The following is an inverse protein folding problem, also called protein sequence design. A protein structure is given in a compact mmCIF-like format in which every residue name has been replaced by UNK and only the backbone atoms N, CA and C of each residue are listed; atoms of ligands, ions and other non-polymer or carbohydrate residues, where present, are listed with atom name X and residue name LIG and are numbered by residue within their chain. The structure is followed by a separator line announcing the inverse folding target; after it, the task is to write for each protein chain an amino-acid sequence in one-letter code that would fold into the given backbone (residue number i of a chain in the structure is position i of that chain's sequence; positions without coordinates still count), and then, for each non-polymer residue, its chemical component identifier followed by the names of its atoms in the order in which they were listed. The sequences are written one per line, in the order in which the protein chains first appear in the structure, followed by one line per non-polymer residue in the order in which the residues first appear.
data_IF_299795291063
#
_entry.id   IF_299795291063
#
_cell.length_a   1.000
_cell.length_b   1.000
_cell.length_c   1.000
_cell.angle_alpha   90.00
_cell.angle_beta   90.00
_cell.angle_gamma   90.00
#
_symmetry.space_group_name_H-M   'P 1'
#
loop_
_entity.id
_entity.type
_entity.pdbx_description
1 polymer ?
#
# COMPACT_ATOMS: atom_id res chain seq x y z
N UNK A 1 6.45 22.00 -45.74
CA UNK A 1 5.51 22.70 -44.42
C UNK A 1 6.08 21.53 -43.59
N UNK A 2 5.82 21.79 -42.42
CA UNK A 2 7.38 20.94 -41.63
C UNK A 2 6.44 19.91 -40.74
N UNK A 3 7.25 18.88 -40.78
CA UNK A 3 7.43 17.62 -39.96
C UNK A 3 7.45 17.57 -38.87
N UNK A 4 7.65 19.21 -37.96
CA UNK A 4 8.27 18.94 -36.73
C UNK A 4 7.50 19.28 -35.62
N UNK A 5 6.28 19.30 -35.12
CA UNK A 5 5.36 19.51 -33.92
C UNK A 5 4.64 18.19 -33.40
N UNK A 6 4.67 16.92 -33.20
CA UNK A 6 3.79 15.87 -33.00
C UNK A 6 4.46 15.47 -31.87
N UNK A 7 5.84 15.51 -31.73
CA UNK A 7 6.43 14.50 -30.64
C UNK A 7 6.37 15.13 -29.26
N UNK A 8 6.42 16.05 -29.20
CA UNK A 8 7.28 17.00 -28.17
C UNK A 8 5.52 17.79 -27.17
N UNK A 9 4.94 17.99 -27.56
CA UNK A 9 3.37 18.25 -26.79
C UNK A 9 2.81 17.46 -26.16
N UNK A 10 2.71 15.80 -26.87
CA UNK A 10 1.77 15.08 -25.17
C UNK A 10 2.24 14.23 -24.24
N UNK A 11 3.69 14.34 -24.03
CA UNK A 11 4.38 13.68 -22.92
C UNK A 11 4.34 14.72 -21.55
N UNK A 12 5.02 15.99 -22.21
CA UNK A 12 4.60 17.28 -20.93
C UNK A 12 3.05 17.37 -20.62
N UNK A 13 2.26 17.23 -21.37
CA UNK A 13 1.08 17.45 -20.71
C UNK A 13 0.54 15.74 -19.86
N UNK A 14 1.24 14.78 -20.23
CA UNK A 14 0.87 13.75 -19.82
C UNK A 14 1.45 13.47 -18.45
N UNK A 15 3.01 14.30 -18.38
CA UNK A 15 3.74 14.05 -17.21
C UNK A 15 3.14 15.15 -16.05
N UNK A 16 2.00 16.38 -16.32
CA UNK A 16 1.30 17.04 -16.06
C UNK A 16 -0.01 16.32 -15.46
N UNK A 17 -0.72 15.76 -16.08
CA UNK A 17 -1.54 14.95 -15.85
C UNK A 17 -1.34 13.99 -14.15
N UNK A 18 -0.40 13.03 -14.60
CA UNK A 18 0.02 12.51 -13.64
C UNK A 18 0.37 13.10 -12.43
N UNK A 19 0.91 14.17 -12.43
CA UNK A 19 1.14 15.42 -11.33
C UNK A 19 -0.06 16.05 -11.00
N UNK A 20 -1.33 15.88 -11.47
CA UNK A 20 -2.55 16.42 -10.92
C UNK A 20 -3.45 15.39 -10.31
N UNK A 21 -3.10 13.92 -10.93
CA UNK A 21 -3.94 13.13 -9.93
C UNK A 21 -3.41 12.06 -8.96
N UNK A 22 -3.15 12.87 -7.98
CA UNK A 22 -2.87 12.49 -6.48
C UNK A 22 -3.50 11.02 -6.01
N UNK A 23 -2.74 9.98 -6.22
CA UNK A 23 -2.79 9.31 -5.33
C UNK A 23 -4.05 7.94 -5.57
N UNK A 24 -4.75 8.27 -6.83
CA UNK A 24 -5.77 6.79 -7.05
C UNK A 24 -5.64 6.22 -8.21
N UNK A 25 -5.47 5.16 -8.00
CA UNK A 25 -5.77 4.30 -9.43
C UNK A 25 -4.40 3.80 -10.42
N UNK A 26 -3.57 4.53 -10.20
CA UNK A 26 -2.55 4.68 -11.13
C UNK A 26 -1.42 3.21 -11.13
N UNK A 27 -1.72 2.16 -10.72
CA UNK A 27 -1.49 0.80 -11.19
C UNK A 27 -2.74 0.02 -12.17
N UNK A 28 -3.28 0.19 -11.64
CA UNK A 28 -4.58 -1.14 -12.71
C UNK A 28 -5.06 -0.59 -13.86
N UNK A 29 -5.44 1.19 -13.29
CA UNK A 29 -5.68 1.54 -14.94
C UNK A 29 -4.92 1.46 -16.14
N UNK A 30 -3.47 2.10 -15.62
CA UNK A 30 -2.40 2.19 -16.16
C UNK A 30 -2.20 0.80 -17.24
N UNK A 31 -1.84 -0.52 -16.71
CA UNK A 31 -1.92 -1.42 -17.29
C UNK A 31 -2.86 -1.80 -17.88
N UNK A 32 -4.06 -1.70 -17.65
CA UNK A 32 -5.50 -1.84 -18.52
C UNK A 32 -5.47 -1.24 -19.73
N UNK A 33 -5.11 0.63 -19.40
CA UNK A 33 -5.20 1.37 -20.48
C UNK A 33 -3.99 1.11 -21.95
N UNK A 34 -2.99 0.61 -20.99
CA UNK A 34 -1.74 0.60 -21.75
C UNK A 34 -1.72 -0.83 -22.77
N UNK A 35 -2.51 -1.59 -21.94
CA UNK A 35 -2.64 -3.28 -22.85
C UNK A 35 -3.76 -2.70 -23.81
N UNK A 36 -5.11 -1.74 -23.61
CA UNK A 36 -5.90 -1.76 -24.52
C UNK A 36 -5.37 -0.62 -25.41
N UNK A 37 -4.50 0.25 -25.32
CA UNK A 37 -3.29 0.89 -26.68
C UNK A 37 -2.46 0.23 -27.24
N UNK A 38 -2.39 -1.01 -26.60
CA UNK A 38 -1.23 -2.41 -27.42
C UNK A 38 -2.29 -2.73 -28.59
N UNK A 39 -3.52 -3.32 -27.86
CA UNK A 39 -4.53 -4.10 -28.15
C UNK A 39 -5.43 -3.46 -29.48
N UNK A 40 -5.44 -2.08 -29.58
CA UNK A 40 -5.92 -0.70 -30.43
C UNK A 40 -4.15 -0.81 -31.34
N UNK A 41 -3.36 -0.92 -31.49
CA UNK A 41 -1.74 -0.73 -32.31
C UNK A 41 -1.92 -1.89 -33.46
N UNK A 42 -2.14 -3.24 -32.40
CA UNK A 42 -2.10 -4.63 -33.38
C UNK A 42 -3.31 -4.77 -33.69
N UNK A 43 -4.27 -3.96 -34.09
CA UNK A 43 -5.18 -4.02 -35.29
C UNK A 43 -5.13 -2.86 -36.43
N UNK A 44 -4.42 -1.46 -36.29
CA UNK A 44 -4.02 -1.03 -37.09
C UNK A 44 -3.18 -1.78 -38.14
N UNK A 45 -2.71 -2.87 -38.69
CA UNK A 45 -1.58 -3.86 -38.90
C UNK A 45 -2.31 -3.97 -40.69
N UNK A 46 -3.39 -4.19 -40.71
CA UNK A 46 -4.26 -4.81 -41.54
C UNK A 46 -4.08 -3.90 -42.82
N UNK A 47 -3.90 -2.58 -43.03
CA UNK A 47 -3.34 -2.00 -44.37
C UNK A 47 -2.40 -0.64 -44.51
N UNK A 48 -1.59 -1.81 -44.91
CA UNK A 48 -0.42 -0.52 -45.92
C UNK A 48 1.35 -1.50 -45.75
N UNK A 49 1.39 -1.11 -47.06
CA UNK A 49 2.51 -1.73 -47.43
C UNK A 49 3.92 -1.28 -47.02
N UNK A 50 4.22 -1.28 -45.81
CA UNK A 50 5.85 -0.69 -45.57
C UNK A 50 6.18 -1.65 -44.19
N UNK A 51 6.03 -3.09 -44.09
CA UNK A 51 5.84 -3.59 -43.17
C UNK A 51 7.42 -3.72 -42.09
N UNK A 52 8.61 -4.19 -42.50
CA UNK A 52 9.39 -4.79 -41.87
C UNK A 52 10.47 -3.26 -41.10
N UNK A 53 10.33 -2.22 -41.55
CA UNK A 53 11.07 -0.80 -40.87
C UNK A 53 9.90 -0.58 -39.79
N UNK A 54 8.41 -0.74 -39.82
CA UNK A 54 7.63 -0.66 -39.04
C UNK A 54 7.70 -1.46 -37.82
N UNK A 55 7.56 -2.78 -38.07
CA UNK A 55 7.27 -3.93 -37.61
C UNK A 55 8.45 -3.80 -36.43
N UNK A 56 9.80 -3.31 -36.68
CA UNK A 56 10.86 -3.47 -35.68
C UNK A 56 10.71 -2.23 -35.02
N UNK A 57 10.19 -0.76 -35.36
CA UNK A 57 10.16 0.28 -34.34
C UNK A 57 8.99 0.11 -33.24
N UNK A 58 8.22 -1.00 -33.70
CA UNK A 58 6.89 -1.31 -32.95
C UNK A 58 6.90 -2.11 -32.23
N UNK A 59 8.20 -3.32 -32.20
CA UNK A 59 8.84 -3.80 -31.61
C UNK A 59 9.54 -3.28 -30.46
N UNK A 60 10.18 -2.47 -30.98
CA UNK A 60 11.73 -1.82 -29.97
C UNK A 60 10.87 -0.77 -29.44
N UNK A 61 9.65 0.05 -29.49
CA UNK A 61 8.43 0.87 -28.46
C UNK A 61 7.89 -0.42 -27.38
N UNK A 62 7.57 -1.17 -28.04
CA UNK A 62 6.91 -2.75 -27.12
C UNK A 62 8.14 -3.04 -26.35
N UNK A 63 9.37 -3.19 -26.50
CA UNK A 63 10.10 -4.03 -25.54
C UNK A 63 10.26 -2.73 -24.58
N UNK A 64 10.96 -1.39 -24.94
CA UNK A 64 11.22 -0.34 -24.19
C UNK A 64 10.26 0.36 -23.09
N UNK A 65 8.76 0.48 -23.74
CA UNK A 65 7.84 0.03 -22.94
C UNK A 65 7.41 -1.04 -21.55
N UNK A 66 7.70 -2.01 -22.10
CA UNK A 66 7.86 -3.23 -21.15
C UNK A 66 8.91 -3.20 -20.09
N UNK A 67 9.58 -3.03 -20.93
CA UNK A 67 11.28 -3.06 -19.73
C UNK A 67 10.86 -1.80 -18.65
N UNK A 68 10.22 -0.20 -19.18
CA UNK A 68 10.28 1.07 -18.18
C UNK A 68 9.06 0.27 -17.09
N UNK A 69 7.96 -0.28 -17.65
CA UNK A 69 6.88 -0.71 -16.43
C UNK A 69 7.43 -2.01 -15.69
N UNK A 70 8.38 -2.72 -16.26
CA UNK A 70 9.18 -3.60 -15.44
C UNK A 70 10.03 -3.09 -14.10
N UNK A 71 10.64 -2.19 -14.93
CA UNK A 71 11.37 -0.76 -13.82
C UNK A 71 10.83 -0.52 -12.87
N UNK A 72 9.77 0.36 -13.21
CA UNK A 72 8.83 1.21 -12.86
C UNK A 72 8.28 0.11 -11.58
N UNK A 73 7.80 -1.22 -11.89
CA UNK A 73 7.13 -2.27 -11.06
C UNK A 73 8.58 -2.80 -10.00
N UNK A 74 9.81 -2.72 -10.34
CA UNK A 74 10.93 -2.98 -9.43
C UNK A 74 11.30 -1.88 -8.60
N UNK A 75 11.32 -0.61 -8.80
CA UNK A 75 11.24 0.58 -8.44
C UNK A 75 10.20 0.53 -7.28
N UNK A 76 8.90 0.42 -7.33
CA UNK A 76 8.21 0.54 -6.17
C UNK A 76 8.32 -0.59 -5.63
N UNK A 77 8.59 -2.02 -5.92
CA UNK A 77 9.07 -3.25 -5.06
C UNK A 77 10.35 -2.43 -4.32
N UNK A 78 11.24 -1.79 -4.59
CA UNK A 78 12.56 -1.33 -4.05
C UNK A 78 12.32 -0.48 -3.35
N UNK A 79 11.29 0.62 -2.85
CA UNK A 79 11.16 1.49 -2.49
C UNK A 79 10.16 0.95 -1.51
N UNK A 80 9.81 -0.54 -1.63
CA UNK A 80 8.98 -1.02 -0.38
C UNK A 80 9.49 -1.54 0.79
N UNK A 81 8.83 -0.77 1.93
CA UNK A 81 9.08 -1.36 3.38
C UNK A 81 8.34 -2.71 4.02
N UNK A 82 8.20 -3.16 2.51
CA UNK A 82 7.77 -4.40 2.75
C UNK A 82 7.95 -5.51 1.81
N UNK A 83 8.57 -6.54 2.03
CA UNK A 83 9.07 -7.82 1.18
C UNK A 83 8.02 -8.83 1.29
N UNK A 84 7.78 -8.90 0.75
CA UNK A 84 7.04 -10.47 0.48
C UNK A 84 7.79 -11.47 0.03
N UNK A 85 8.06 -12.49 0.98
CA UNK A 85 8.95 -13.48 1.20
C UNK A 85 8.38 -14.88 0.92
N UNK A 86 8.88 -15.98 0.32
CA UNK A 86 8.15 -17.02 0.02
C UNK A 86 8.40 -17.81 1.51
N UNK A 87 7.10 -18.50 1.59
CA UNK A 87 7.34 -19.19 3.41
C UNK A 87 8.98 -20.38 3.53
N UNK A 88 9.43 -20.61 2.18
CA UNK A 88 10.93 -20.99 2.64
C UNK A 88 12.12 -19.85 3.43
N UNK A 89 11.62 -18.93 3.26
CA UNK A 89 12.53 -17.78 3.83
C UNK A 89 11.53 -16.88 5.40
N UNK A 90 10.40 -17.83 5.39
CA UNK A 90 9.47 -17.77 7.03
C UNK A 90 10.34 -17.72 7.93
N UNK A 91 10.68 -16.43 8.95
CA UNK A 91 11.47 -16.27 10.06
C UNK A 91 10.98 -17.67 10.91
N UNK A 92 11.69 -18.95 11.35
CA UNK A 92 11.28 -19.69 12.93
C UNK A 92 10.69 -18.98 14.13
N UNK A 93 9.68 -19.61 14.88
CA UNK A 93 8.72 -19.29 15.76
C UNK A 93 9.39 -18.98 16.81
N UNK A 94 10.99 -19.83 17.05
CA UNK A 94 11.29 -19.16 18.13
C UNK A 94 12.09 -18.13 18.49
N UNK A 95 12.39 -17.56 16.73
CA UNK A 95 12.77 -16.40 16.54
C UNK A 95 12.03 -15.08 16.77
N UNK A 96 10.71 -15.67 16.77
CA UNK A 96 10.01 -14.63 16.82
C UNK A 96 8.92 -14.16 18.44
N UNK A 97 8.52 -13.16 17.76
CA UNK A 97 8.00 -12.77 19.28
C UNK A 97 6.09 -12.26 18.73
N UNK A 98 5.24 -13.01 19.08
CA UNK A 98 3.92 -12.50 18.28
C UNK A 98 3.70 -11.34 19.20
N UNK A 99 3.27 -10.05 18.44
CA UNK A 99 2.99 -9.03 18.74
C UNK A 99 1.58 -8.15 18.56
N UNK A 100 0.75 -9.13 17.69
CA UNK A 100 -0.46 -8.29 17.12
C UNK A 100 -0.89 -9.25 16.22
N UNK A 101 -2.14 -9.46 16.33
CA UNK A 101 -3.84 -10.57 15.63
C UNK A 101 -4.79 -9.12 15.03
N UNK A 102 -5.13 -9.71 13.57
CA UNK A 102 -6.35 -8.65 13.14
C UNK A 102 -6.64 -9.82 12.52
N UNK A 103 -7.90 -9.45 11.56
CA UNK A 103 -8.37 -10.24 10.49
C UNK A 103 -8.66 -9.17 9.12
N UNK A 104 -8.91 -10.14 8.10
CA UNK A 104 -9.45 -9.41 6.37
C UNK A 104 -10.54 -9.93 6.46
N UNK A 105 -11.41 -9.73 5.81
CA UNK A 105 -12.85 -10.32 5.48
C UNK A 105 -12.51 -11.25 4.56
N UNK A 106 -13.07 -12.88 3.99
CA UNK A 106 -12.43 -13.38 2.60
C UNK A 106 -14.20 -14.03 2.23
N UNK A 107 -15.42 -13.84 3.21
CA UNK A 107 -16.65 -13.21 3.17
C UNK A 107 -17.69 -12.52 4.03
N UNK A 108 -19.01 -12.41 3.58
CA UNK A 108 -19.58 -11.81 4.82
C UNK A 108 -19.57 -12.71 5.99
N UNK A 109 -19.40 -13.75 5.95
CA UNK A 109 -19.46 -14.64 7.13
C UNK A 109 -17.59 -15.64 7.70
N UNK A 110 -16.71 -15.11 6.85
CA UNK A 110 -15.30 -15.50 7.00
C UNK A 110 -14.83 -14.63 6.51
N UNK A 111 -13.20 -14.92 7.87
CA UNK A 111 -11.92 -13.63 7.62
C UNK A 111 -11.06 -14.29 8.05
N UNK A 112 -10.06 -14.01 7.17
CA UNK A 112 -8.73 -14.61 7.28
C UNK A 112 -8.15 -14.11 8.41
N UNK A 113 -7.44 -14.62 9.35
CA UNK A 113 -6.39 -13.89 10.76
C UNK A 113 -5.18 -13.47 10.19
N UNK A 114 -4.85 -12.88 10.63
CA UNK A 114 -3.35 -12.28 10.23
C UNK A 114 -2.77 -12.20 11.59
N UNK A 115 -1.07 -12.71 11.59
CA UNK A 115 -0.80 -12.51 13.02
C UNK A 115 0.42 -11.20 12.44
N UNK A 116 1.26 -10.67 13.28
CA UNK A 116 1.89 -10.17 13.12
C UNK A 116 3.28 -10.53 14.68
N UNK A 117 4.45 -10.60 13.99
CA UNK A 117 5.40 -11.26 15.35
C UNK A 117 6.93 -10.38 15.11
N UNK A 118 7.23 -9.79 16.00
CA UNK A 118 8.52 -8.96 15.91
C UNK A 118 9.22 -10.54 15.72
N UNK A 119 10.94 -9.94 14.73
CA UNK A 119 11.90 -10.54 14.49
C UNK A 119 13.01 -10.33 15.40
N UNK A 120 12.93 -11.42 16.88
CA UNK A 120 13.92 -10.94 17.86
C UNK A 120 15.46 -10.99 17.55
N UNK A 121 16.19 -11.09 16.68
CA UNK A 121 17.02 -10.94 15.63
C UNK A 121 17.51 -9.94 14.31
N UNK A 122 16.34 -9.29 14.57
CA UNK A 122 16.80 -7.94 13.70
C UNK A 122 17.24 -6.48 14.38
N UNK A 123 17.92 -5.79 13.73
CA UNK A 123 18.51 -4.93 14.83
C UNK A 123 17.71 -3.75 14.99
N UNK A 124 17.93 -2.97 16.07
CA UNK A 124 17.42 -2.03 16.71
C UNK A 124 17.01 -0.44 16.01
N UNK A 125 17.70 -0.52 15.02
CA UNK A 125 18.01 0.74 13.99
C UNK A 125 17.17 0.17 12.84
N UNK A 126 16.94 -1.31 12.83
CA UNK A 126 15.99 -1.78 11.44
C UNK A 126 15.25 -2.52 11.95
N UNK A 127 14.06 -2.25 12.64
CA UNK A 127 12.95 -3.34 13.19
C UNK A 127 12.47 -3.52 12.19
N UNK A 128 12.17 -5.24 12.26
CA UNK A 128 11.67 -6.19 11.45
C UNK A 128 10.37 -6.91 11.74
N UNK A 129 8.77 -6.85 11.58
CA UNK A 129 7.84 -7.30 11.69
C UNK A 129 7.11 -8.04 10.45
N UNK A 130 7.57 -9.73 11.10
CA UNK A 130 6.91 -10.49 9.97
C UNK A 130 5.34 -10.66 10.38
N UNK A 131 4.63 -10.07 9.15
CA UNK A 131 2.80 -10.43 8.75
C UNK A 131 2.64 -11.61 8.35
N UNK A 132 2.18 -12.11 8.62
CA UNK A 132 1.64 -13.62 8.90
C UNK A 132 0.11 -14.13 8.27
N UNK A 133 0.06 -14.27 7.04
CA UNK A 133 -1.54 -15.53 6.77
C UNK A 133 -1.32 -15.94 6.01
N UNK A 134 -2.81 -17.30 6.39
CA UNK A 134 -3.08 -18.32 5.52
C UNK A 134 -2.24 -19.42 5.97
N UNK A 135 -2.90 -20.75 5.15
CA UNK A 135 -1.80 -21.94 5.76
C UNK A 135 -1.83 -23.04 4.43
N UNK A 136 -0.77 -24.09 4.46
CA UNK A 136 -0.39 -24.40 3.42
C UNK A 136 0.25 -23.77 2.25
N UNK A 137 -0.47 -24.20 0.82
CA UNK A 137 0.24 -23.45 -0.17
C UNK A 137 -0.44 -22.27 -0.26
N UNK A 138 -1.26 -21.57 0.06
CA UNK A 138 -2.48 -20.19 0.58
C UNK A 138 -0.83 -19.11 1.58
N UNK A 139 -0.06 -19.82 2.45
CA UNK A 139 0.73 -19.11 3.43
C UNK A 139 1.19 -17.85 2.80
N UNK A 140 1.47 -16.80 2.99
CA UNK A 140 1.75 -15.44 2.46
C UNK A 140 2.31 -14.88 3.79
N UNK A 141 3.77 -14.71 3.64
CA UNK A 141 4.63 -13.67 4.42
C UNK A 141 5.32 -12.74 4.31
N UNK A 142 5.40 -11.63 4.75
CA UNK A 142 5.86 -10.28 4.50
C UNK A 142 6.55 -9.79 5.82
N UNK A 143 7.86 -9.22 5.48
CA UNK A 143 8.62 -8.28 6.56
C UNK A 143 8.87 -6.94 6.08
N UNK A 144 8.12 -6.47 7.29
CA UNK A 144 8.34 -4.73 7.58
C UNK A 144 8.96 -4.02 8.23
N UNK A 145 9.41 -3.17 7.12
CA UNK A 145 11.03 -2.88 8.22
C UNK A 145 9.85 -1.08 8.86
N UNK A 146 9.79 -1.55 9.96
CA UNK A 146 8.49 -0.74 10.37
C UNK A 146 9.22 0.81 10.80
N UNK A 147 10.61 0.85 10.59
CA UNK A 147 10.82 2.61 10.72
C UNK A 147 10.64 3.04 9.05
N UNK A 148 10.65 1.79 8.03
CA UNK A 148 10.83 2.82 6.26
C UNK A 148 9.30 2.66 6.43
N UNK A 149 8.36 2.81 6.94
CA UNK A 149 6.47 3.16 6.78
C UNK A 149 6.57 3.98 6.63
N UNK A 150 6.20 4.42 5.39
CA UNK A 150 5.81 5.97 4.94
C UNK A 150 3.97 6.29 5.39
N UNK A 151 3.62 6.71 6.33
CA UNK A 151 2.65 6.76 7.04
C UNK A 151 1.42 7.64 6.09
N UNK A 152 2.06 8.59 5.21
CA UNK A 152 1.44 9.31 4.21
C UNK A 152 0.69 7.99 3.35
N UNK A 153 1.45 7.30 2.74
CA UNK A 153 0.91 6.51 1.63
C UNK A 153 1.64 5.08 2.42
N UNK A 154 0.65 4.12 3.33
CA UNK A 154 0.70 3.04 3.84
C UNK A 154 -0.64 2.38 3.57
N UNK A 155 -0.35 0.70 3.28
CA UNK A 155 -1.19 -0.27 3.43
C UNK A 155 -1.95 -0.77 4.97
N UNK A 156 -3.00 -0.97 5.11
CA UNK A 156 -3.28 -1.31 5.85
C UNK A 156 -2.41 -2.67 6.90
N UNK A 157 -1.87 -3.46 6.00
CA UNK A 157 -0.90 -4.51 6.29
C UNK A 157 0.59 -3.81 7.43
N UNK A 158 1.12 -3.09 6.79
CA UNK A 158 2.11 -1.60 6.52
C UNK A 158 1.80 -1.00 7.90
N UNK A 159 0.50 -0.50 8.31
CA UNK A 159 0.16 -0.07 9.41
C UNK A 159 -0.20 -1.07 10.05
N UNK A 160 -0.59 -2.52 10.42
CA UNK A 160 -1.04 -3.08 11.16
C UNK A 160 0.51 -3.58 11.85
N UNK A 161 2.02 -3.98 10.89
CA UNK A 161 2.99 -4.28 11.28
C UNK A 161 3.36 -2.97 12.34
N UNK A 162 3.21 -2.06 11.96
CA UNK A 162 4.11 -0.66 12.73
C UNK A 162 3.22 -0.36 13.92
N UNK A 163 1.86 -0.38 14.28
CA UNK A 163 0.85 -0.18 15.07
C UNK A 163 1.48 -1.58 16.32
N UNK A 164 1.51 -2.75 15.65
CA UNK A 164 2.14 -3.94 16.43
C UNK A 164 3.06 -3.62 17.23
N UNK A 165 3.55 -3.13 16.21
CA UNK A 165 5.41 -2.90 16.98
C UNK A 165 5.53 -1.53 18.32
N UNK A 166 4.57 -0.80 17.90
CA UNK A 166 4.94 0.29 18.73
C UNK A 166 3.81 -0.02 19.97
N UNK A 167 3.08 -0.71 19.91
CA UNK A 167 2.76 -1.46 21.17
C UNK A 167 3.62 -2.00 22.14
N UNK A 168 4.25 -2.66 21.31
CA UNK A 168 4.85 -3.92 21.74
C UNK A 168 6.35 -3.13 22.19
N UNK A 169 6.36 -1.84 22.01
CA UNK A 169 7.70 -1.28 22.63
C UNK A 169 6.65 -0.32 23.60
N UNK A 170 5.09 -0.75 23.98
CA UNK A 170 4.44 0.23 25.57
C UNK A 170 3.92 1.61 24.62
N UNK A 171 4.04 1.74 23.46
CA UNK A 171 3.63 2.94 23.40
C UNK A 171 2.26 2.79 22.62
N UNK A 172 1.12 2.26 23.62
CA UNK A 172 -0.63 1.99 23.68
C UNK A 172 -1.12 3.24 23.90
N UNK A 173 -2.02 3.33 22.80
CA UNK A 173 -2.97 4.53 23.14
C UNK A 173 -4.39 4.22 23.70
N UNK A 174 -4.60 5.01 24.33
CA UNK A 174 -5.63 4.51 25.56
C UNK A 174 -6.67 4.00 25.59
N UNK A 175 -7.02 3.76 26.16
CA UNK A 175 -8.30 2.70 26.82
C UNK A 175 -8.14 1.81 24.73
N UNK A 176 -7.34 1.37 24.66
CA UNK A 176 -6.66 0.33 23.28
C UNK A 176 -6.54 -0.64 23.72
N UNK A 177 -7.14 -2.16 22.98
CA UNK A 177 -6.51 -3.22 23.08
C UNK A 177 -5.29 -3.52 22.41
N UNK A 178 -5.35 -2.78 21.53
CA UNK A 178 -4.22 -2.17 20.78
C UNK A 178 -4.00 -1.24 19.49
N UNK A 179 -2.99 -0.94 19.30
CA UNK A 179 -2.96 0.64 18.15
C UNK A 179 -3.82 0.19 16.82
N UNK A 180 -3.34 -0.62 16.47
CA UNK A 180 -4.16 -1.06 15.16
C UNK A 180 -5.50 -1.23 15.07
N UNK A 181 -6.16 -2.00 16.32
CA UNK A 181 -7.47 -1.62 16.16
C UNK A 181 -8.33 -0.31 16.78
N UNK A 182 -7.44 0.56 17.45
CA UNK A 182 -7.97 1.88 17.40
C UNK A 182 -7.42 2.13 16.21
N UNK A 183 -7.33 2.27 15.77
CA UNK A 183 -6.82 2.68 13.94
C UNK A 183 -8.08 2.56 13.31
N UNK A 184 -8.17 1.53 12.98
CA UNK A 184 -9.41 0.57 12.29
C UNK A 184 -11.04 1.21 12.37
N UNK A 185 -10.68 1.43 13.94
CA UNK A 185 -12.04 2.10 14.33
C UNK A 185 -12.17 3.39 14.20
N UNK A 186 -11.31 3.90 14.12
CA UNK A 186 -11.21 5.42 13.38
C UNK A 186 -11.38 5.79 11.87
N UNK A 187 -10.67 5.07 11.19
CA UNK A 187 -11.12 4.99 10.10
C UNK A 187 -11.85 4.58 9.30
N UNK A 188 -12.63 3.51 10.18
CA UNK A 188 -14.24 3.26 10.26
C UNK A 188 -15.70 4.08 10.43
N UNK A 189 -15.43 4.64 11.59
CA UNK A 189 -16.29 6.15 12.28
C UNK A 189 -15.96 6.89 11.38
N UNK A 190 -15.16 7.11 10.48
CA UNK A 190 -14.85 8.50 9.45
C UNK A 190 -14.92 8.39 8.27
N UNK A 191 -15.79 7.29 7.74
CA UNK A 191 -16.26 6.54 6.79
C UNK A 191 -15.86 6.49 5.26
N UNK A 192 -14.51 6.15 5.69
CA UNK A 192 -13.68 5.49 5.11
C UNK A 192 -13.27 3.88 4.90
N UNK A 193 -14.75 3.48 5.37
CA UNK A 193 -14.93 1.57 5.51
C UNK A 193 -14.07 1.01 5.94
N UNK A 194 -14.75 0.02 6.75
CA UNK A 194 -14.05 -0.81 7.81
C UNK A 194 -12.98 -1.27 7.02
N UNK A 195 -11.42 -1.04 7.40
CA UNK A 195 -10.63 -1.62 6.96
C UNK A 195 -10.14 -3.04 7.12
N UNK A 196 -9.51 -3.39 5.74
CA UNK A 196 -9.53 -4.70 5.43
C UNK A 196 -10.98 -5.74 5.51
N UNK A 197 -11.62 -4.59 4.64
CA UNK A 197 -12.66 -5.63 3.60
C UNK A 197 -12.37 -7.02 3.30
N UNK A 198 -11.34 -7.24 2.09
CA UNK A 198 -10.73 -7.84 1.93
C UNK A 198 -9.02 -8.28 1.93
N UNK A 199 -8.30 -8.77 1.08
CA UNK A 199 -6.63 -9.39 1.11
C UNK A 199 -6.23 -8.06 0.06
N UNK A 200 -6.97 -7.49 -1.02
CA UNK A 200 -6.57 -6.48 -2.06
C UNK A 200 -6.54 -5.28 -1.11
N UNK A 201 -7.44 -4.86 -0.36
CA UNK A 201 -8.02 -4.19 0.60
C UNK A 201 -6.69 -3.37 2.12
N UNK A 202 -6.56 -5.03 2.40
CA UNK A 202 -5.29 -5.07 3.45
C UNK A 202 -4.06 -4.95 3.05
N UNK A 203 -3.69 -5.60 2.01
CA UNK A 203 -2.36 -6.15 1.19
C UNK A 203 -1.35 -4.82 0.85
N UNK A 204 -2.75 -4.14 -0.33
CA UNK A 204 -1.88 -3.41 -1.41
C UNK A 204 -2.52 -1.73 -1.42
N UNK A 205 -4.29 -1.70 -1.47
CA UNK A 205 -4.81 -0.01 -0.98
C UNK A 205 -3.96 0.75 0.24
N UNK A 206 -3.39 1.75 -0.70
CA UNK A 206 -2.83 2.99 0.06
C UNK A 206 -3.61 3.80 0.45
N UNK A 207 -3.26 4.13 2.10
CA UNK A 207 -4.04 5.37 2.64
C UNK A 207 -3.10 6.26 3.20
N UNK A 208 -3.04 7.73 3.09
CA UNK A 208 -2.57 8.82 3.91
C UNK A 208 -3.38 8.77 5.33
N UNK A 209 -2.52 8.10 6.26
CA UNK A 209 -2.96 7.44 8.11
C UNK A 209 -2.81 9.14 8.28
N UNK A 210 -1.36 10.15 8.00
CA UNK A 210 -1.57 11.41 8.55
C UNK A 210 -2.58 11.61 8.17
N UNK A 211 -2.98 12.28 7.08
CA UNK A 211 -4.18 12.94 6.75
C UNK A 211 -5.49 12.19 7.57
N UNK A 212 -5.87 11.05 7.12
CA UNK A 212 -6.56 10.49 7.67
C UNK A 212 -6.97 11.35 9.37
N UNK A 213 -5.86 11.03 10.14
CA UNK A 213 -6.03 11.26 11.41
C UNK A 213 -6.25 12.81 11.94
N UNK A 214 -5.44 13.22 10.92
CA UNK A 214 -5.20 15.15 11.14
C UNK A 214 -7.24 15.25 10.76
N UNK A 215 -7.76 15.22 10.27
CA UNK A 215 -9.49 14.82 9.28
C UNK A 215 -10.06 14.61 10.82
N UNK A 216 -9.97 13.56 11.64
CA UNK A 216 -10.46 13.18 12.33
C UNK A 216 -10.08 14.09 13.81
N UNK A 217 -8.75 14.35 13.78
CA UNK A 217 -8.52 14.75 15.16
C UNK A 217 -9.41 15.99 14.76
N UNK A 218 -8.92 17.13 13.83
CA UNK A 218 -10.13 18.37 13.33
C UNK A 218 -11.63 18.14 14.05
N UNK A 219 -12.40 17.04 13.45
CA UNK A 219 -13.11 16.95 13.81
C UNK A 219 -14.16 16.52 14.84
N UNK A 220 -12.66 16.16 15.74
CA UNK A 220 -13.00 15.97 17.34
C UNK A 220 -12.99 17.15 17.96
N UNK A 221 -12.42 18.39 17.40
CA UNK A 221 -11.72 19.45 18.19
C UNK A 221 -13.62 20.25 18.91
N UNK A 222 -14.38 19.64 18.48
CA UNK A 222 -15.92 20.02 19.04
C UNK A 222 -16.68 19.05 19.50
N UNK A 223 -15.90 17.67 20.11
CA UNK A 223 -16.80 17.29 21.01
C UNK A 223 -17.13 17.72 21.91
N UNK A 224 -18.45 17.23 22.00
CA UNK A 224 -19.87 17.62 23.57
C UNK A 224 -20.20 16.43 23.88
N UNK A 225 -19.61 14.88 23.92
CA UNK A 225 -20.02 13.71 24.55
C UNK A 225 -18.76 13.13 25.03
N UNK A 226 -18.62 12.78 25.97
CA UNK A 226 -17.50 11.47 26.29
C UNK A 226 -17.01 10.69 25.65
N UNK A 227 -17.88 10.23 24.76
CA UNK A 227 -17.21 9.43 24.05
C UNK A 227 -16.49 9.91 22.68
N UNK A 228 -17.00 11.26 22.37
CA UNK A 228 -16.01 11.91 21.23
C UNK A 228 -14.72 12.59 22.08
N UNK A 229 -14.23 12.70 23.36
CA UNK A 229 -13.81 12.76 24.08
C UNK A 229 -12.42 11.73 24.49
N UNK A 230 -13.10 10.55 24.69
CA UNK A 230 -12.10 9.08 24.52
C UNK A 230 -11.94 8.99 22.85
N UNK A 231 -12.66 9.32 21.87
CA UNK A 231 -12.16 9.08 20.66
C UNK A 231 -10.82 10.38 20.29
N UNK A 232 -11.20 11.13 20.69
CA UNK A 232 -10.18 12.28 20.60
C UNK A 232 -8.58 12.07 21.52
N UNK A 233 -8.38 12.22 22.55
CA UNK A 233 -7.73 11.36 23.37
C UNK A 233 -6.58 10.39 22.62
N UNK A 234 -7.09 9.15 21.73
CA UNK A 234 -6.91 7.86 21.19
C UNK A 234 -6.35 9.01 19.91
N UNK A 235 -6.86 9.70 19.61
CA UNK A 235 -6.82 9.78 18.22
C UNK A 235 -5.34 10.82 17.87
N UNK A 236 -5.38 11.70 18.80
CA UNK A 236 -4.49 12.85 19.51
C UNK A 236 -3.03 11.58 20.09
N UNK A 237 -3.41 10.68 20.55
CA UNK A 237 -2.04 9.31 20.95
C UNK A 237 -1.67 9.05 19.27
N UNK A 238 -2.50 8.28 18.46
CA UNK A 238 -2.25 8.22 17.34
C UNK A 238 -1.61 8.86 16.71
N UNK A 239 -2.02 10.10 16.52
CA UNK A 239 -1.36 10.95 15.31
C UNK A 239 0.23 11.24 15.80
N UNK A 240 0.50 11.79 17.50
CA UNK A 240 1.93 12.04 17.70
C UNK A 240 2.82 10.66 17.66
N UNK A 241 2.28 9.39 17.66
CA UNK A 241 2.87 8.06 17.58
C UNK A 241 3.40 8.12 16.31
N UNK A 242 2.45 8.85 15.42
CA UNK A 242 2.97 8.54 13.79
C UNK A 242 3.86 9.28 13.55
N UNK A 243 4.01 10.36 14.03
CA UNK A 243 4.81 11.54 14.12
C UNK A 243 6.27 12.00 14.45
N UNK A 244 6.13 11.09 15.38
CA UNK A 244 7.35 11.33 16.44
C UNK A 244 8.03 10.33 16.42
N UNK A 245 7.87 9.37 15.50
CA UNK A 245 9.20 7.93 14.76
C UNK A 245 10.56 8.43 15.07
#
# INVERSE_FOLDING_TARGET
MDIGLIGNFDYKNYLQSLKLNGSRDIGENFFTSVNEQIKNISQYDNSSKSSEKKELCNLDIYNKVKVSALEIKLRTNKICNVEQVSPDKEIPNDKLKNIGMTSFGLSDTESQIVLASYVKTSKEDDPVVQVAYGHGDNRKVYHVHVNDVDTSNASDLEMFALMSYEGYKGRTAPDSINNYSAYKTMKADAGYGMASADENSFVNKKVNADYLLEQIYDSLKKRETEQEAKSFDVCEYLLQMIKNR
#
